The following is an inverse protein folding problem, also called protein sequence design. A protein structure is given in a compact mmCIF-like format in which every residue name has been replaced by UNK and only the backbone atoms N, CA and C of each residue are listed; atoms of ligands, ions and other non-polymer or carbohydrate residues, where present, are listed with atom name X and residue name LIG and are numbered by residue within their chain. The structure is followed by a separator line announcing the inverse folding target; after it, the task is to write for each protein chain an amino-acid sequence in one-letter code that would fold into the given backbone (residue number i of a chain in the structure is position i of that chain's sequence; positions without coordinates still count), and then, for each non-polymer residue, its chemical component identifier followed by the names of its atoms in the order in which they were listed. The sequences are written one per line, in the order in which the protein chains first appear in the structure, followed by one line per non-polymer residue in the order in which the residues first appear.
data_IF_093817423131
#
_entry.id   IF_093817423131
#
_cell.length_a   1.000
_cell.length_b   1.000
_cell.length_c   1.000
_cell.angle_alpha   90.00
_cell.angle_beta   90.00
_cell.angle_gamma   90.00
#
_symmetry.space_group_name_H-M   'P 1'
#
loop_
_entity.id
_entity.type
_entity.pdbx_description
1 polymer ?
#
# COMPACT_ATOMS: atom_id res chain seq x y z
N UNK A 1 -13.24 67.80 -22.17
CA UNK A 1 -12.10 67.26 -23.02
C UNK A 1 -11.69 65.66 -22.40
N UNK A 2 -12.09 65.10 -22.96
CA UNK A 2 -11.89 63.41 -21.98
C UNK A 2 -10.93 62.40 -23.34
N UNK A 3 -9.71 62.04 -23.09
CA UNK A 3 -9.35 61.02 -24.23
C UNK A 3 -9.01 59.73 -23.49
N UNK A 4 -9.90 58.95 -23.60
CA UNK A 4 -10.04 57.50 -23.03
C UNK A 4 -8.90 56.56 -23.24
N UNK A 5 -8.14 56.43 -22.06
CA UNK A 5 -6.67 55.80 -22.16
C UNK A 5 -6.57 54.42 -21.82
N UNK A 6 -7.72 53.39 -21.89
CA UNK A 6 -7.86 52.48 -21.36
C UNK A 6 -7.77 51.16 -22.18
N UNK A 7 -8.22 50.90 -24.04
CA UNK A 7 -7.98 50.38 -24.61
C UNK A 7 -7.02 49.63 -24.97
N UNK A 8 -5.39 50.49 -25.19
CA UNK A 8 -4.75 49.73 -26.26
C UNK A 8 -4.05 48.82 -25.10
N UNK A 9 -3.72 48.81 -23.74
CA UNK A 9 -3.04 48.35 -22.91
C UNK A 9 -4.06 46.71 -22.58
N UNK A 10 -5.32 46.59 -23.31
CA UNK A 10 -6.14 45.49 -23.06
C UNK A 10 -5.94 44.58 -23.85
N UNK A 11 -5.26 45.10 -25.28
CA UNK A 11 -5.07 44.67 -26.48
C UNK A 11 -3.67 43.80 -27.01
N UNK A 12 -3.04 44.23 -26.49
CA UNK A 12 -1.32 43.34 -26.08
C UNK A 12 -1.46 42.52 -24.78
N UNK A 13 -2.47 42.53 -23.89
CA UNK A 13 -2.42 41.82 -22.41
C UNK A 13 -3.02 40.39 -23.28
N UNK A 14 -4.20 40.48 -23.37
CA UNK A 14 -4.76 39.23 -23.91
C UNK A 14 -4.33 38.30 -24.42
N UNK A 15 -3.24 38.55 -25.77
CA UNK A 15 -2.60 37.20 -26.24
C UNK A 15 -1.85 36.74 -25.56
N UNK A 16 -0.51 37.60 -24.88
CA UNK A 16 0.40 37.01 -23.46
C UNK A 16 -0.10 35.95 -22.95
N UNK A 17 -1.89 36.80 -22.24
CA UNK A 17 -1.95 35.58 -21.54
C UNK A 17 -2.08 34.34 -22.02
N UNK A 18 -2.63 34.68 -23.35
CA UNK A 18 -3.60 33.07 -23.84
C UNK A 18 -1.89 32.62 -23.93
N UNK A 19 -1.03 32.84 -24.64
CA UNK A 19 -0.03 32.11 -24.99
C UNK A 19 0.32 31.56 -23.13
N UNK A 20 0.52 32.67 -22.52
CA UNK A 20 0.98 31.53 -20.72
C UNK A 20 0.14 30.95 -20.25
N UNK A 21 -1.28 30.51 -20.73
CA UNK A 21 -2.14 29.71 -20.67
C UNK A 21 -2.19 28.33 -21.56
N UNK A 22 -2.01 28.41 -22.60
CA UNK A 22 -1.24 27.42 -23.21
C UNK A 22 0.65 27.01 -23.41
N UNK A 23 0.81 27.57 -23.20
CA UNK A 23 2.04 27.42 -22.28
C UNK A 23 1.85 26.30 -21.22
N UNK A 24 1.21 26.87 -20.47
CA UNK A 24 1.15 25.93 -19.13
C UNK A 24 0.63 24.95 -18.89
N UNK A 25 -0.68 24.85 -19.65
CA UNK A 25 -1.24 23.30 -20.18
C UNK A 25 -0.60 22.47 -21.18
N UNK A 26 0.11 22.98 -21.89
CA UNK A 26 1.02 22.48 -22.86
C UNK A 26 2.21 21.71 -21.96
N UNK A 27 2.64 22.67 -21.13
CA UNK A 27 3.66 21.89 -20.14
C UNK A 27 3.38 20.77 -18.89
N UNK A 28 1.94 20.94 -18.50
CA UNK A 28 0.97 20.43 -18.14
C UNK A 28 1.06 18.75 -18.49
N UNK A 29 0.39 18.98 -19.20
CA UNK A 29 -0.30 17.97 -20.68
C UNK A 29 1.19 16.62 -21.02
N UNK A 30 2.51 17.50 -20.97
CA UNK A 30 3.41 16.70 -21.20
C UNK A 30 3.74 15.72 -20.15
N UNK A 31 3.96 17.18 -19.02
CA UNK A 31 4.15 16.70 -17.63
C UNK A 31 3.60 15.06 -17.21
N UNK A 32 2.12 15.63 -17.58
CA UNK A 32 0.96 14.42 -17.48
C UNK A 32 1.77 12.90 -17.92
N UNK A 33 1.62 13.32 -19.18
CA UNK A 33 2.46 12.07 -20.09
C UNK A 33 3.05 11.45 -19.52
N UNK A 34 4.53 11.98 -19.25
CA UNK A 34 5.85 11.63 -19.11
C UNK A 34 6.14 11.21 -17.39
N UNK A 35 5.23 11.81 -16.88
CA UNK A 35 5.18 11.48 -15.38
C UNK A 35 4.19 10.86 -14.56
N UNK A 36 3.49 9.63 -15.77
CA UNK A 36 1.97 9.65 -14.67
C UNK A 36 2.14 8.87 -13.38
N UNK A 37 1.03 9.50 -12.75
CA UNK A 37 0.69 8.85 -11.23
C UNK A 37 -0.27 7.81 -11.08
N UNK A 38 -0.36 6.29 -10.83
CA UNK A 38 -1.96 5.80 -10.57
C UNK A 38 -2.06 5.75 -8.87
N UNK A 39 -3.32 5.87 -8.85
CA UNK A 39 -3.96 5.45 -7.57
C UNK A 39 -4.78 4.10 -7.89
N UNK A 40 -4.31 3.30 -7.20
CA UNK A 40 -5.36 2.55 -7.47
C UNK A 40 -5.68 1.79 -5.58
N UNK A 41 -6.65 1.61 -6.00
CA UNK A 41 -7.54 0.95 -4.57
C UNK A 41 -7.88 -0.22 -4.27
N UNK A 42 -7.53 -1.07 -3.64
CA UNK A 42 -7.77 -2.69 -3.79
C UNK A 42 -8.25 -2.98 -1.67
N UNK A 43 -9.69 -3.96 -1.81
CA UNK A 43 -9.80 -4.47 -0.79
C UNK A 43 -9.04 -5.75 -0.48
N UNK A 44 -8.17 -5.92 0.68
CA UNK A 44 -7.29 -7.12 0.97
C UNK A 44 -8.18 -8.00 1.55
N UNK A 45 -8.67 -8.85 1.04
CA UNK A 45 -9.41 -9.85 1.93
C UNK A 45 -8.76 -11.57 2.10
N UNK A 46 -8.49 -11.90 3.25
CA UNK A 46 -8.28 -12.60 3.90
C UNK A 46 -9.27 -13.76 4.80
N UNK A 47 -9.21 -15.13 4.21
CA UNK A 47 -10.99 -16.33 4.96
C UNK A 47 -9.95 -17.14 5.45
N UNK A 48 -10.17 -17.29 6.81
CA UNK A 48 -9.86 -18.65 7.39
C UNK A 48 -10.91 -19.53 7.77
N UNK A 49 -10.75 -20.77 7.82
CA UNK A 49 -11.62 -21.69 8.88
C UNK A 49 -11.58 -21.46 10.08
N UNK A 50 -12.95 -21.68 10.84
CA UNK A 50 -12.40 -21.27 12.36
C UNK A 50 -14.02 -22.55 13.00
N UNK A 51 -13.43 -23.44 13.09
CA UNK A 51 -14.24 -24.94 13.78
C UNK A 51 -15.30 -25.56 12.55
N UNK A 52 -14.82 -25.28 11.13
CA UNK A 52 -15.08 -25.88 10.15
C UNK A 52 -16.08 -24.75 9.55
N UNK A 53 -15.97 -23.75 9.45
CA UNK A 53 -16.70 -22.37 9.44
C UNK A 53 -15.88 -21.18 8.86
N UNK A 54 -16.04 -20.94 7.59
CA UNK A 54 -15.41 -19.92 6.75
C UNK A 54 -16.02 -18.32 7.72
N UNK A 55 -14.10 -17.45 7.77
CA UNK A 55 -14.68 -16.46 8.55
C UNK A 55 -13.75 -15.32 7.57
N UNK A 56 -14.26 -14.47 6.86
CA UNK A 56 -13.31 -13.57 6.24
C UNK A 56 -13.31 -12.21 6.75
N UNK A 57 -12.39 -11.77 6.74
CA UNK A 57 -12.00 -10.44 7.03
C UNK A 57 -11.42 -9.34 5.69
N UNK A 58 -11.64 -8.52 5.54
CA UNK A 58 -11.59 -7.59 4.71
C UNK A 58 -10.84 -5.96 4.97
N UNK A 59 -10.14 -5.39 4.36
CA UNK A 59 -9.52 -4.18 4.37
C UNK A 59 -9.05 -3.44 3.32
N UNK A 60 -9.72 -2.55 3.30
CA UNK A 60 -9.63 -1.27 1.52
C UNK A 60 -8.58 -0.61 1.85
N UNK A 61 -7.14 -0.67 1.05
CA UNK A 61 -6.03 0.43 1.05
C UNK A 61 -6.04 1.21 -0.03
N UNK A 62 -5.08 1.90 -0.33
CA UNK A 62 -4.97 2.70 -1.55
C UNK A 62 -2.98 2.62 -1.76
N UNK A 63 -2.65 1.98 -2.75
CA UNK A 63 -1.64 2.14 -3.07
C UNK A 63 -1.46 3.39 -4.66
N UNK A 64 -0.55 4.15 -4.27
CA UNK A 64 -0.01 5.45 -5.07
C UNK A 64 1.33 4.99 -6.18
N UNK A 65 1.43 4.54 -7.34
CA UNK A 65 2.47 4.77 -7.86
C UNK A 65 2.72 5.68 -8.79
N UNK A 66 3.53 6.26 -9.19
CA UNK A 66 4.31 7.48 -9.78
C UNK A 66 5.67 7.55 -10.34
N UNK A 67 5.53 7.68 -11.77
CA UNK A 67 6.58 7.99 -12.56
C UNK A 67 7.34 8.84 -12.26
N UNK A 68 8.63 8.89 -12.35
CA UNK A 68 9.40 9.70 -12.61
C UNK A 68 9.95 10.26 -14.28
N UNK A 69 9.61 11.56 -14.69
CA UNK A 69 9.90 11.37 -15.99
C UNK A 69 11.04 11.62 -16.28
N UNK A 70 12.66 11.90 -15.82
CA UNK A 70 13.92 11.51 -16.66
C UNK A 70 14.68 10.46 -15.62
N UNK A 71 15.64 9.88 -16.82
CA UNK A 71 16.95 9.41 -16.98
C UNK A 71 17.99 10.33 -16.36
N UNK A 72 18.01 11.92 -16.03
CA UNK A 72 19.11 12.65 -16.21
C UNK A 72 20.09 12.05 -15.41
N UNK A 73 20.30 11.05 -14.79
CA UNK A 73 21.37 9.95 -14.37
C UNK A 73 21.34 8.93 -15.28
N UNK A 74 22.44 8.05 -15.53
CA UNK A 74 22.97 6.87 -16.13
C UNK A 74 22.19 5.73 -15.16
N UNK A 75 21.42 5.85 -13.82
CA UNK A 75 20.90 5.02 -13.28
C UNK A 75 19.41 5.86 -12.75
N UNK A 76 19.14 6.53 -13.69
CA UNK A 76 18.19 7.88 -12.82
C UNK A 76 16.63 7.37 -12.87
N UNK A 77 15.88 5.91 -13.87
CA UNK A 77 14.32 6.01 -14.09
C UNK A 77 14.36 5.31 -12.53
N UNK A 78 13.36 6.24 -11.51
CA UNK A 78 12.61 5.68 -10.33
C UNK A 78 10.99 5.60 -10.65
N UNK A 79 10.83 4.80 -9.91
CA UNK A 79 9.29 4.50 -9.39
C UNK A 79 8.89 5.11 -7.91
N UNK A 80 8.15 6.22 -8.07
CA UNK A 80 7.94 6.27 -6.59
C UNK A 80 6.38 5.56 -5.81
N UNK A 81 6.69 4.53 -5.48
CA UNK A 81 5.46 3.97 -4.31
C UNK A 81 5.28 3.84 -3.25
N UNK A 82 3.84 4.19 -2.47
CA UNK A 82 2.84 4.55 -0.68
C UNK A 82 1.90 3.72 -1.45
N UNK A 83 2.15 3.36 0.40
CA UNK A 83 1.09 2.56 0.11
C UNK A 83 -0.09 2.88 1.70
N UNK A 84 -0.87 3.51 1.86
CA UNK A 84 -2.12 4.17 1.97
C UNK A 84 -3.28 3.12 2.86
N UNK A 85 -3.65 3.30 4.56
CA UNK A 85 -4.61 2.27 4.65
C UNK A 85 -4.09 1.85 6.12
N UNK A 86 -4.78 1.21 6.83
CA UNK A 86 -4.47 0.22 7.62
C UNK A 86 -4.51 -0.98 7.65
N UNK A 87 -4.02 -1.70 8.46
CA UNK A 87 -3.86 -3.42 8.88
C UNK A 87 -5.01 -3.76 8.76
N UNK A 88 -5.64 -5.36 8.37
CA UNK A 88 -6.61 -5.65 8.78
C UNK A 88 -6.75 -6.25 9.98
N UNK A 89 -8.24 -5.53 10.64
CA UNK A 89 -8.38 -6.59 11.62
C UNK A 89 -9.61 -7.82 11.52
N UNK A 90 -9.33 -9.01 11.86
CA UNK A 90 -10.05 -10.33 11.22
C UNK A 90 -10.56 -10.49 12.92
N UNK A 91 -11.59 -10.25 13.22
CA UNK A 91 -12.20 -10.97 14.64
C UNK A 91 -12.57 -12.54 13.96
N UNK A 92 -11.97 -13.20 15.25
CA UNK A 92 -12.41 -14.92 15.02
C UNK A 92 -13.05 -15.08 16.40
N UNK A 93 -14.55 -15.33 15.75
CA UNK A 93 -15.33 -16.04 16.88
C UNK A 93 -15.21 -16.72 18.09
N UNK A 94 -15.05 -16.13 19.30
CA UNK A 94 -14.64 -16.99 20.47
C UNK A 94 -13.29 -16.88 20.34
N UNK A 95 -12.18 -16.73 19.66
CA UNK A 95 -10.66 -16.97 19.57
C UNK A 95 -10.34 -15.82 19.68
N UNK A 96 -10.67 -14.41 19.64
CA UNK A 96 -9.69 -13.03 19.52
C UNK A 96 -9.43 -12.63 18.23
N UNK A 97 -8.18 -11.59 17.71
CA UNK A 97 -8.27 -11.09 16.98
C UNK A 97 -6.99 -11.63 15.95
N UNK A 98 -7.17 -11.36 14.54
CA UNK A 98 -5.61 -11.80 13.66
C UNK A 98 -5.66 -10.55 12.98
N UNK A 99 -4.56 -9.90 13.16
CA UNK A 99 -4.21 -8.90 12.52
C UNK A 99 -3.25 -8.93 10.98
N UNK A 100 -3.49 -8.51 10.11
CA UNK A 100 -2.60 -8.51 8.88
C UNK A 100 -2.15 -7.14 8.52
N UNK A 101 -0.33 -7.26 8.62
CA UNK A 101 0.27 -5.88 9.01
C UNK A 101 0.46 -5.44 7.46
N UNK A 102 0.79 -4.40 7.17
CA UNK A 102 1.26 -3.30 6.08
C UNK A 102 2.66 -3.57 5.56
N UNK A 103 3.02 -4.90 6.18
CA UNK A 103 4.62 -5.60 5.49
C UNK A 103 4.30 -7.06 5.33
N UNK A 104 5.11 -7.97 4.52
CA UNK A 104 5.54 -8.73 4.15
C UNK A 104 7.07 -9.31 4.86
N UNK A 105 6.70 -10.84 5.08
CA UNK A 105 8.47 -11.36 4.76
C UNK A 105 9.09 -11.25 3.67
N UNK A 106 10.60 -10.99 3.95
CA UNK A 106 11.69 -10.69 3.01
C UNK A 106 11.39 -12.50 2.05
N UNK A 107 11.63 -12.50 1.04
CA UNK A 107 12.00 -13.50 0.65
C UNK A 107 13.44 -13.89 -0.38
N UNK A 108 14.09 -12.29 0.31
CA UNK A 108 15.70 -11.98 -0.65
C UNK A 108 15.62 -10.76 -0.17
N UNK A 109 17.06 -10.28 -0.80
CA UNK A 109 17.33 -9.25 -0.80
C UNK A 109 17.38 -8.47 -2.12
N UNK A 110 17.56 -7.84 -2.42
CA UNK A 110 17.88 -7.19 -4.22
C UNK A 110 19.19 -6.57 -3.92
N UNK A 111 19.78 -6.56 -4.89
CA UNK A 111 21.13 -5.71 -4.82
C UNK A 111 21.81 -4.06 -4.55
N UNK A 112 20.28 -3.81 -3.65
CA UNK A 112 20.99 -2.50 -3.23
C UNK A 112 20.00 -2.90 -1.82
N UNK A 113 20.47 -3.43 -1.05
CA UNK A 113 19.98 -4.13 0.37
C UNK A 113 18.51 -4.20 0.72
N UNK A 114 17.71 -3.87 -0.21
CA UNK A 114 15.92 -3.75 0.09
C UNK A 114 15.58 -4.70 -0.15
N UNK A 115 14.27 -5.52 1.39
CA UNK A 115 13.77 -6.94 0.87
C UNK A 115 13.02 -7.00 0.01
N UNK A 116 13.11 -7.98 -0.29
CA UNK A 116 12.60 -8.20 -1.79
C UNK A 116 10.94 -8.53 -1.43
N UNK A 117 10.06 -8.67 -2.01
CA UNK A 117 8.46 -8.32 -1.61
C UNK A 117 8.07 -7.41 -0.15
N UNK A 118 8.97 -6.09 -0.35
CA UNK A 118 8.32 -4.99 0.48
C UNK A 118 6.49 -4.89 0.11
N UNK A 119 6.12 -4.57 0.96
CA UNK A 119 4.58 -4.25 1.02
C UNK A 119 4.01 -3.69 0.05
N UNK A 120 4.88 -2.92 -0.74
CA UNK A 120 4.54 -1.70 -1.92
C UNK A 120 4.05 -3.02 -3.15
N UNK A 121 5.23 -4.10 -2.96
CA UNK A 121 5.12 -4.66 -3.83
C UNK A 121 3.90 -5.99 -3.98
N UNK A 122 3.20 -6.36 -3.20
CA UNK A 122 1.77 -7.20 -2.95
C UNK A 122 0.73 -7.14 -3.89
N UNK A 123 0.72 -6.14 -4.82
CA UNK A 123 -0.58 -5.67 -5.88
C UNK A 123 0.13 -6.39 -7.23
N UNK A 124 1.55 -6.43 -7.53
CA UNK A 124 2.57 -6.91 -8.52
C UNK A 124 2.67 -8.41 -8.61
N UNK A 125 2.88 -8.92 -7.24
CA UNK A 125 3.02 -10.13 -6.86
C UNK A 125 1.98 -10.91 -7.09
N UNK A 126 0.66 -10.39 -6.54
CA UNK A 126 -0.65 -11.01 -6.52
C UNK A 126 -1.29 -11.16 -8.05
N UNK A 127 -0.91 -10.21 -8.57
CA UNK A 127 -1.42 -10.05 -10.00
C UNK A 127 -0.43 -10.24 -11.44
N UNK A 128 0.26 -10.89 -10.50
CA UNK A 128 1.80 -11.24 -11.68
C UNK A 128 2.37 -10.41 -12.55
N UNK A 129 2.60 -8.78 -12.29
CA UNK A 129 2.51 -7.49 -12.63
C UNK A 129 4.12 -7.31 -12.84
N UNK A 130 4.82 -7.57 -14.05
CA UNK A 130 6.06 -7.10 -14.16
C UNK A 130 6.79 -6.14 -14.51
N UNK A 131 7.92 -5.76 -14.14
CA UNK A 131 8.38 -4.56 -14.41
C UNK A 131 9.17 -4.50 -15.95
N UNK A 132 8.34 -4.49 -16.62
CA UNK A 132 9.25 -4.41 -17.73
C UNK A 132 10.17 -3.02 -17.92
N UNK A 133 11.30 -2.92 -18.51
CA UNK A 133 12.48 -1.75 -18.84
C UNK A 133 12.54 -1.54 -20.17
N UNK A 134 12.52 -0.30 -20.99
CA UNK A 134 13.10 0.88 -19.84
C UNK A 134 11.75 1.85 -19.31
N UNK A 135 10.49 1.67 -20.48
CA UNK A 135 9.61 2.23 -20.15
C UNK A 135 8.81 2.56 -19.12
N UNK A 136 8.99 3.02 -17.71
CA UNK A 136 8.32 3.51 -16.25
C UNK A 136 7.19 3.99 -16.63
N UNK A 137 6.97 4.88 -17.22
CA UNK A 137 5.43 5.30 -17.70
C UNK A 137 4.56 4.43 -18.28
N UNK A 138 4.79 3.03 -18.89
CA UNK A 138 3.67 2.17 -19.46
C UNK A 138 3.38 1.36 -18.38
N UNK A 139 4.28 1.54 -17.36
CA UNK A 139 4.48 0.36 -16.12
C UNK A 139 3.57 0.85 -15.57
N UNK A 140 3.50 2.07 -14.91
CA UNK A 140 2.22 3.08 -14.11
C UNK A 140 1.13 3.04 -14.67
N UNK A 141 1.08 3.41 -16.02
CA UNK A 141 -0.56 3.15 -16.73
C UNK A 141 -0.99 1.86 -17.04
N UNK A 142 -0.44 0.72 -16.62
CA UNK A 142 -1.05 -0.26 -16.32
C UNK A 142 -1.72 -0.62 -14.82
N UNK A 143 -1.39 -0.07 -13.94
CA UNK A 143 -2.30 0.23 -12.45
C UNK A 143 -3.52 0.77 -13.05
N UNK A 144 -3.72 1.82 -13.51
CA UNK A 144 -4.86 2.36 -13.91
C UNK A 144 -6.08 1.67 -14.51
N UNK A 145 -5.26 0.34 -15.40
CA UNK A 145 -6.44 -0.51 -16.09
C UNK A 145 -6.47 -2.04 -15.26
N UNK A 146 -6.16 -1.86 -13.66
CA UNK A 146 -6.45 -2.90 -13.15
C UNK A 146 -7.64 -3.42 -12.66
N UNK A 147 -8.65 -4.77 -12.92
CA UNK A 147 -9.54 -4.80 -12.33
C UNK A 147 -9.69 -6.24 -12.07
N UNK A 148 -11.04 -6.89 -11.24
CA UNK A 148 -10.80 -8.14 -11.12
C UNK A 148 -10.22 -8.37 -9.82
N UNK A 149 -9.94 -9.41 -9.31
CA UNK A 149 -9.31 -10.47 -8.07
C UNK A 149 -7.91 -11.01 -8.49
N UNK A 150 -7.17 -10.52 -7.96
CA UNK A 150 -5.88 -11.83 -7.49
C UNK A 150 -5.64 -12.49 -6.50
N UNK A 151 -5.74 -13.93 -6.50
CA UNK A 151 -5.08 -14.78 -5.59
C UNK A 151 -3.49 -14.20 -5.34
N UNK A 152 -4.01 -14.49 -3.77
CA UNK A 152 -2.27 -14.62 -2.98
C UNK A 152 -1.91 -15.66 -2.62
N UNK A 153 -0.73 -15.94 -2.94
CA UNK A 153 -0.20 -17.59 -2.23
C UNK A 153 0.36 -17.21 -1.25
N UNK A 154 0.41 -18.40 -0.23
CA UNK A 154 1.13 -18.41 1.63
C UNK A 154 2.21 -17.50 1.43
N UNK A 155 3.19 -17.47 0.43
CA UNK A 155 4.66 -16.89 0.77
C UNK A 155 4.39 -15.34 0.40
N UNK A 156 3.04 -15.00 -0.21
CA UNK A 156 2.78 -13.74 -0.22
C UNK A 156 1.86 -12.56 0.90
N UNK A 157 1.37 -14.10 1.64
CA UNK A 157 1.06 -13.13 2.98
C UNK A 157 1.24 -11.51 3.59
N UNK A 158 0.98 -10.74 3.62
CA UNK A 158 1.50 -9.92 4.40
C UNK A 158 1.58 -10.46 6.09
N UNK A 159 2.66 -10.33 7.16
CA UNK A 159 3.05 -10.34 8.39
C UNK A 159 1.60 -10.62 9.36
N UNK A 160 1.55 -11.92 9.42
CA UNK A 160 0.09 -12.11 10.50
C UNK A 160 0.42 -11.11 11.81
N UNK A 161 -0.32 -10.94 13.06
CA UNK A 161 0.35 -11.20 14.42
C UNK A 161 -1.13 -11.05 15.23
N UNK A 162 -1.03 -11.25 16.13
CA UNK A 162 -2.59 -11.68 17.18
C UNK A 162 -1.55 -10.46 18.32
N UNK A 163 -2.61 -10.26 19.17
CA UNK A 163 -2.18 -9.59 20.62
C UNK A 163 -2.64 -10.09 21.75
N UNK A 164 -2.48 -10.23 23.02
CA UNK A 164 -3.18 -10.92 24.37
C UNK A 164 -3.53 -9.98 24.64
N UNK A 165 -2.77 -8.48 24.41
CA UNK A 165 -3.64 -7.22 24.95
C UNK A 165 -3.84 -6.40 23.88
N UNK A 166 -4.88 -5.88 23.23
CA UNK A 166 -4.90 -5.12 21.88
C UNK A 166 -4.67 -3.62 22.82
N UNK A 167 -4.47 -3.18 23.79
CA UNK A 167 -4.05 -2.16 24.77
C UNK A 167 -2.72 -1.99 25.08
N UNK A 168 -1.93 -2.86 24.66
CA UNK A 168 -0.37 -3.32 25.03
C UNK A 168 0.09 -3.68 23.71
N UNK A 169 0.98 -2.93 22.78
CA UNK A 169 1.91 -3.20 21.73
C UNK A 169 2.83 -4.44 22.32
N UNK A 170 3.55 -4.70 23.61
CA UNK A 170 4.08 -5.56 23.61
C UNK A 170 3.39 -6.81 23.72
N UNK A 171 2.44 -7.13 23.63
CA UNK A 171 1.84 -8.28 23.81
C UNK A 171 1.63 -8.95 22.27
N UNK A 172 2.25 -8.16 21.36
CA UNK A 172 2.72 -8.76 19.92
C UNK A 172 3.22 -10.34 19.97
N UNK A 173 2.37 -11.02 18.98
CA UNK A 173 2.93 -12.34 18.54
C UNK A 173 2.91 -12.63 17.23
N UNK A 174 3.51 -12.76 16.70
CA UNK A 174 3.95 -13.21 15.02
C UNK A 174 3.48 -14.74 14.61
N UNK A 175 2.19 -14.79 13.77
CA UNK A 175 1.61 -15.72 13.62
C UNK A 175 1.92 -16.31 11.89
N UNK A 176 2.36 -17.13 11.77
CA UNK A 176 2.45 -17.97 10.38
C UNK A 176 1.49 -18.88 10.01
N UNK A 177 0.88 -18.64 8.70
CA UNK A 177 -0.52 -19.28 8.16
C UNK A 177 -0.48 -20.72 8.82
N UNK A 178 0.73 -21.42 8.48
CA UNK A 178 0.87 -22.98 8.81
C UNK A 178 1.04 -23.11 10.68
N UNK A 179 1.00 -22.21 11.60
CA UNK A 179 0.42 -21.78 12.63
C UNK A 179 -0.69 -21.19 13.37
N UNK A 180 -2.05 -20.76 12.79
CA UNK A 180 -2.59 -20.41 13.46
C UNK A 180 -3.71 -21.46 14.36
N UNK A 181 -3.30 -22.52 14.15
CA UNK A 181 -4.22 -23.11 15.46
C UNK A 181 -3.59 -23.56 16.87
N UNK A 182 -2.17 -23.18 16.28
CA UNK A 182 -1.44 -22.76 17.65
C UNK A 182 -1.59 -21.75 18.46
N UNK A 183 -1.86 -20.55 17.03
CA UNK A 183 -1.54 -18.89 17.85
C UNK A 183 -3.39 -18.79 18.56
N UNK A 184 -4.59 -19.60 18.02
CA UNK A 184 -6.20 -19.35 18.09
C UNK A 184 -6.83 -20.48 18.82
N UNK A 185 -6.08 -21.90 18.69
CA UNK A 185 -7.14 -23.10 19.21
C UNK A 185 -7.04 -23.95 17.88
N UNK A 186 -7.19 -25.04 18.08
CA UNK A 186 -7.32 -26.08 17.41
C UNK A 186 -8.84 -25.87 16.55
N UNK A 187 -8.84 -25.89 15.11
CA UNK A 187 -10.34 -25.96 14.41
C UNK A 187 -9.57 -24.61 13.21
N UNK A 188 -8.68 -23.92 13.63
CA UNK A 188 -8.28 -22.02 12.97
C UNK A 188 -7.12 -23.04 11.67
N UNK A 189 -7.43 -22.40 10.54
CA UNK A 189 -6.83 -22.72 10.09
C UNK A 189 -6.67 -21.80 8.67
N UNK A 190 -5.80 -21.52 8.02
CA UNK A 190 -5.90 -20.43 6.77
C UNK A 190 -6.80 -21.25 5.62
N UNK A 191 -7.52 -20.64 4.72
CA UNK A 191 -7.90 -21.22 3.31
C UNK A 191 -7.86 -20.34 2.50
N UNK A 192 -7.95 -19.10 2.39
CA UNK A 192 -7.23 -18.04 0.89
C UNK A 192 -6.88 -16.80 1.36
N UNK A 193 -6.23 -15.96 0.30
CA UNK A 193 -6.28 -14.37 0.79
C UNK A 193 -6.26 -13.88 -1.35
N UNK A 194 -7.02 -12.89 -0.62
CA UNK A 194 -7.24 -12.10 -2.36
C UNK A 194 -6.70 -10.41 -2.29
N UNK A 195 -6.35 -9.68 -3.41
CA UNK A 195 -6.58 -8.68 -3.77
C UNK A 195 -7.43 -8.51 -4.51
N UNK A 196 -8.80 -7.74 -4.23
CA UNK A 196 -9.74 -6.79 -5.42
C UNK A 196 -10.16 -5.76 -5.28
N UNK A 197 -9.92 -5.28 -6.37
CA UNK A 197 -9.44 -3.86 -6.75
C UNK A 197 -11.03 -3.48 -6.87
N UNK A 198 -11.10 -2.10 -6.15
CA UNK A 198 -12.71 -1.78 -6.06
C UNK A 198 -12.69 -0.04 -5.92
N UNK A 199 -13.77 0.59 -5.80
CA UNK A 199 -13.96 1.85 -5.74
C UNK A 199 -14.46 3.14 -4.30
N UNK A 200 -14.29 1.70 -3.26
CA UNK A 200 -15.06 1.38 -2.00
C UNK A 200 -13.87 2.30 -1.44
N UNK A 201 -14.54 3.45 -0.17
CA UNK A 201 -13.53 4.39 0.25
C UNK A 201 -11.96 3.23 1.28
N UNK A 202 -11.09 4.08 1.86
CA UNK A 202 -10.41 3.39 2.94
C UNK A 202 -10.84 3.16 3.90
N UNK A 203 -10.40 1.66 4.54
CA UNK A 203 -11.13 1.46 5.93
C UNK A 203 -10.12 1.98 6.57
N UNK A 204 -10.81 2.43 7.73
CA UNK A 204 -10.58 3.45 8.92
C UNK A 204 -11.20 2.88 10.62
N UNK A 205 -10.78 3.60 11.67
CA UNK A 205 -10.91 2.86 12.72
C UNK A 205 -9.91 2.26 13.57
N UNK A 206 -8.81 1.73 13.12
CA UNK A 206 -7.72 1.08 13.88
C UNK A 206 -7.42 1.21 14.98
N UNK A 207 -7.04 2.69 14.87
CA UNK A 207 -6.98 3.79 15.55
C UNK A 207 -7.89 3.75 17.13
N UNK A 208 -9.06 3.81 17.17
CA UNK A 208 -9.95 3.37 18.18
C UNK A 208 -9.54 2.69 18.50
N UNK A 209 -9.44 1.18 18.18
CA UNK A 209 -9.37 -0.43 18.28
C UNK A 209 -7.70 -0.73 19.31
N UNK A 210 -7.04 -0.04 18.21
CA UNK A 210 -5.69 0.19 19.01
C UNK A 210 -5.09 1.14 19.45
N UNK A 211 -5.15 1.57 20.91
CA UNK A 211 -5.09 2.77 21.75
C UNK A 211 -3.25 3.58 21.54
N UNK A 212 -2.84 2.70 21.49
CA UNK A 212 -1.32 3.10 21.48
C UNK A 212 -1.15 3.68 19.95
N UNK A 213 -1.81 3.26 19.02
CA UNK A 213 -1.11 4.08 17.69
C UNK A 213 -1.76 5.12 17.66
N UNK A 214 -2.82 5.77 18.64
CA UNK A 214 -3.01 7.14 19.26
C UNK A 214 -2.28 7.99 19.62
N UNK A 215 -1.28 7.58 20.19
CA UNK A 215 -0.64 8.23 20.94
C UNK A 215 0.54 8.78 19.92
N UNK A 216 1.10 9.96 20.75
CA UNK A 216 2.49 10.79 20.04
C UNK A 216 3.71 11.50 20.58
N UNK A 217 4.56 10.53 20.76
CA UNK A 217 5.15 9.09 19.77
C UNK A 217 4.31 7.91 20.21
N UNK A 218 3.60 6.68 19.24
CA UNK A 218 3.71 5.97 19.59
C UNK A 218 4.53 5.18 20.78
N UNK A 219 4.25 4.18 21.53
CA UNK A 219 5.64 3.32 21.90
C UNK A 219 6.17 2.52 21.02
N UNK A 220 7.55 2.34 21.32
CA UNK A 220 8.01 1.51 19.93
C UNK A 220 8.38 0.40 20.66
N UNK A 221 7.80 -0.95 20.48
CA UNK A 221 8.32 -1.99 20.82
C UNK A 221 8.35 -2.74 19.38
N UNK A 222 9.18 -3.82 19.32
CA UNK A 222 9.79 -4.27 18.21
C UNK A 222 9.70 -5.68 18.56
N UNK A 223 9.44 -6.83 18.02
CA UNK A 223 9.40 -7.87 17.87
C UNK A 223 10.10 -9.14 16.92
N UNK A 224 11.38 -9.42 16.62
CA UNK A 224 12.18 -10.10 15.88
C UNK A 224 11.54 -11.26 14.92
N UNK A 225 11.12 -10.76 13.23
CA UNK A 225 10.59 -11.73 12.58
C UNK A 225 11.66 -12.65 12.07
N UNK A 226 11.36 -13.57 11.60
CA UNK A 226 12.92 -14.51 10.83
C UNK A 226 11.93 -14.69 9.19
N UNK A 227 12.64 -14.03 8.22
CA UNK A 227 11.97 -14.20 6.89
C UNK A 227 12.25 -15.37 6.02
N UNK A 228 11.84 -15.15 5.54
CA UNK A 228 11.48 -16.49 4.05
C UNK A 228 13.24 -17.32 4.13
N UNK A 229 13.97 -16.20 3.84
CA UNK A 229 15.45 -16.43 3.90
C UNK A 229 16.26 -16.99 4.81
N UNK A 230 15.77 -16.64 6.06
CA UNK A 230 15.95 -17.06 7.25
C UNK A 230 16.63 -15.76 8.07
N UNK A 231 17.07 -14.69 7.53
CA UNK A 231 17.72 -13.55 7.71
C UNK A 231 16.44 -12.88 9.22
N UNK A 232 16.83 -11.99 9.86
CA UNK A 232 16.10 -11.86 11.08
C UNK A 232 15.98 -10.10 11.10
N UNK A 233 14.73 -9.79 11.55
CA UNK A 233 14.88 -8.11 11.55
C UNK A 233 13.84 -8.06 12.49
N UNK A 234 13.62 -6.62 12.60
CA UNK A 234 12.91 -5.68 14.04
C UNK A 234 11.22 -5.52 12.88
N UNK A 235 10.17 -6.45 13.29
CA UNK A 235 8.53 -6.09 13.84
C UNK A 235 8.77 -4.61 14.02
N UNK A 236 8.08 -3.81 13.98
CA UNK A 236 7.75 -2.41 14.54
C UNK A 236 6.07 -2.59 14.64
N UNK A 237 5.22 -2.79 15.18
CA UNK A 237 3.39 -2.34 14.86
C UNK A 237 3.06 -1.67 14.81
N UNK A 238 3.96 -0.35 15.15
CA UNK A 238 3.45 1.13 15.01
C UNK A 238 3.41 1.56 13.49
N UNK A 239 4.71 1.13 12.33
CA UNK A 239 4.84 1.29 11.22
C UNK A 239 4.05 0.08 10.36
N UNK A 240 3.77 -0.31 10.44
CA UNK A 240 2.94 -1.46 10.21
C UNK A 240 1.48 -1.16 9.62
N UNK A 241 1.00 -1.34 11.02
CA UNK A 241 -0.49 -0.67 10.94
C UNK A 241 -1.68 0.04 10.38
N UNK A 242 -1.02 1.21 10.04
CA UNK A 242 -1.26 2.34 9.50
C UNK A 242 -0.03 3.54 8.91
N UNK A 243 -0.68 3.73 7.47
CA UNK A 243 0.03 4.52 6.70
C UNK A 243 -0.63 5.55 6.27
N UNK A 244 -0.57 6.95 7.38
CA UNK A 244 -1.71 7.85 6.25
C UNK A 244 -1.02 8.95 5.14
#
# INVERSE_FOLDING_TARGET
MTMPATSFFKRRIVPVLLYLIVFGVTAWALWSWFAPTAHVRYRLDVTLEVDGAPVTGSVVQEMTISAFPFDLFPDGGGSGRNVRGQALALDLPGRGTLFVAMTRYCTGTTEWGQCEGDYGYLVDQACGIKREQPNFAVYVRRFKRLDGSCPLTADQLPVMVRFDDENDQSSVHVVRPEHLAAAFGAGVRFINASVTFTGAPLTTGLRTRLPWLAKDPPPSYSVMIEDADGSQRPFVPQFYFERI
#
